data_IF_942174956156
#
_entry.id   IF_942174956156
#
_cell.length_a   1.000
_cell.length_b   1.000
_cell.length_c   1.000
_cell.angle_alpha   90.00
_cell.angle_beta   90.00
_cell.angle_gamma   90.00
#
_symmetry.space_group_name_H-M   'P 1'
#
loop_
_entity.id
_entity.type
_entity.pdbx_description
1 polymer ?
#
# COMPACT_ATOMS: atom_id res chain seq x y z
N UNK A 1 -10.14 45.54 9.29
CA UNK A 1 -10.37 43.95 9.65
C UNK A 1 -9.10 43.17 8.99
N UNK A 2 -8.90 41.94 9.15
CA UNK A 2 -7.88 41.38 8.49
C UNK A 2 -8.97 40.10 8.15
N UNK A 3 -8.62 39.85 6.60
CA UNK A 3 -9.39 39.33 6.15
C UNK A 3 -8.53 37.80 6.68
N UNK A 4 -9.59 36.88 7.13
CA UNK A 4 -9.46 35.61 7.50
C UNK A 4 -9.92 34.81 6.12
N UNK A 5 -8.86 34.71 5.12
CA UNK A 5 -8.69 33.87 4.15
C UNK A 5 -8.27 32.54 5.32
N UNK A 6 -9.14 32.02 5.35
CA UNK A 6 -9.30 30.07 5.72
C UNK A 6 -8.41 29.87 4.55
N UNK A 7 -7.36 29.14 4.81
CA UNK A 7 -6.62 28.40 3.88
C UNK A 7 -7.50 27.44 3.29
N UNK A 8 -8.46 27.92 1.91
CA UNK A 8 -9.16 26.83 1.06
C UNK A 8 -8.47 25.65 0.98
N UNK A 9 -9.26 25.02 2.15
CA UNK A 9 -9.09 23.08 1.96
C UNK A 9 -8.91 22.62 0.29
N UNK A 10 -7.64 22.20 0.57
CA UNK A 10 -7.14 21.43 -0.51
C UNK A 10 -8.40 20.21 -1.69
N UNK A 11 -8.65 21.02 -2.18
CA UNK A 11 -10.09 19.64 -2.91
C UNK A 11 -9.58 18.65 -3.41
N UNK A 12 -10.50 17.69 -2.21
CA UNK A 12 -10.41 16.33 -2.63
C UNK A 12 -10.73 15.54 -4.03
N UNK A 13 -10.22 15.02 -3.99
CA UNK A 13 -10.05 14.07 -5.64
C UNK A 13 -10.69 12.57 -4.88
N UNK A 14 -11.24 11.61 -6.29
CA UNK A 14 -11.28 10.20 -6.01
C UNK A 14 -10.44 9.62 -6.19
N UNK A 15 -10.28 8.55 -5.64
CA UNK A 15 -9.26 7.31 -6.29
C UNK A 15 -10.04 6.25 -6.50
N UNK A 16 -10.53 6.18 -7.67
CA UNK A 16 -10.80 5.02 -8.08
C UNK A 16 -10.60 3.48 -8.05
N UNK A 17 -9.25 3.72 -7.99
CA UNK A 17 -8.55 2.03 -8.02
C UNK A 17 -8.60 1.41 -6.53
N UNK A 18 -9.11 2.30 -5.48
CA UNK A 18 -8.74 2.24 -4.01
C UNK A 18 -10.62 1.27 -3.71
N UNK A 19 -10.13 0.09 -3.53
CA UNK A 19 -11.33 -0.90 -3.18
C UNK A 19 -11.62 -0.97 -1.88
N UNK A 20 -12.68 -1.57 -1.44
CA UNK A 20 -13.00 -1.55 -0.05
C UNK A 20 -13.67 -3.42 0.45
N UNK A 21 -13.40 -3.81 1.37
CA UNK A 21 -13.45 -5.24 1.91
C UNK A 21 -13.74 -4.88 3.22
N UNK A 22 -14.80 -5.31 3.97
CA UNK A 22 -15.30 -5.74 5.06
C UNK A 22 -15.15 -7.20 5.72
N UNK A 23 -14.61 -7.02 6.64
CA UNK A 23 -14.51 -8.57 7.68
C UNK A 23 -15.24 -7.72 9.06
N UNK A 24 -16.59 -8.61 8.71
CA UNK A 24 -17.39 -7.96 10.51
C UNK A 24 -18.32 -9.32 10.80
N UNK A 25 -17.80 -9.08 12.23
CA UNK A 25 -18.13 -10.65 13.05
C UNK A 25 -17.37 -11.03 14.20
N UNK A 26 -17.94 -11.40 15.66
CA UNK A 26 -16.92 -11.91 16.92
C UNK A 26 -15.20 -12.21 16.56
N UNK A 27 -15.37 -13.35 14.94
CA UNK A 27 -13.71 -13.99 15.14
C UNK A 27 -13.62 -12.78 13.68
N UNK A 28 -13.64 -11.93 13.74
CA UNK A 28 -13.12 -11.03 12.54
C UNK A 28 -11.75 -10.71 12.79
N UNK A 29 -11.27 -10.23 14.03
CA UNK A 29 -9.99 -10.01 14.38
C UNK A 29 -9.07 -11.60 14.35
N UNK A 30 -9.85 -12.40 15.17
CA UNK A 30 -9.00 -13.92 14.88
C UNK A 30 -8.87 -14.56 13.41
N UNK A 31 -9.82 -14.11 12.44
CA UNK A 31 -9.82 -14.74 11.19
C UNK A 31 -8.96 -14.00 10.61
N UNK A 32 -8.80 -12.71 10.59
CA UNK A 32 -7.45 -12.12 10.31
C UNK A 32 -6.42 -12.04 10.51
N UNK A 33 -5.86 -12.15 11.60
CA UNK A 33 -5.08 -13.11 12.16
C UNK A 33 -4.12 -13.94 12.00
N UNK A 34 -5.55 -14.86 11.46
CA UNK A 34 -4.75 -16.25 10.68
C UNK A 34 -4.56 -16.54 9.22
N UNK A 35 -5.05 -15.25 8.81
CA UNK A 35 -4.82 -14.90 7.15
C UNK A 35 -3.64 -14.01 6.61
N UNK A 36 -3.62 -12.81 7.49
CA UNK A 36 -2.67 -11.85 7.18
C UNK A 36 -1.17 -11.90 7.70
N UNK A 37 -0.13 -11.27 7.06
CA UNK A 37 1.08 -10.92 7.48
C UNK A 37 1.38 -10.29 8.39
N UNK A 38 0.02 -9.39 8.95
CA UNK A 38 0.68 -8.30 9.94
C UNK A 38 -0.01 -8.68 11.27
N UNK A 39 0.45 -8.69 12.59
CA UNK A 39 0.50 -8.77 13.96
C UNK A 39 -1.21 -7.96 13.61
N UNK A 40 -2.26 -8.20 13.61
CA UNK A 40 -4.02 -8.30 14.13
C UNK A 40 -4.38 -8.27 15.74
N UNK A 41 -3.54 -8.69 16.07
CA UNK A 41 -4.20 -9.29 17.40
C UNK A 41 -3.68 -8.15 18.34
N UNK A 42 -2.32 -7.46 18.04
CA UNK A 42 -1.99 -6.46 18.82
C UNK A 42 -2.43 -4.92 18.23
N UNK A 43 -2.91 -4.92 16.68
CA UNK A 43 -3.42 -3.65 16.15
C UNK A 43 -4.76 -3.33 17.33
N UNK A 44 -5.02 -2.05 17.75
CA UNK A 44 -5.82 -1.45 18.32
C UNK A 44 -7.31 -0.98 17.50
N UNK A 45 -8.25 -1.09 18.78
CA UNK A 45 -9.58 -0.37 17.69
C UNK A 45 -9.46 0.85 17.55
N UNK A 46 -9.66 1.74 16.13
CA UNK A 46 -9.82 3.26 16.05
C UNK A 46 -7.91 3.03 15.28
N UNK A 47 -7.81 2.39 15.31
CA UNK A 47 -5.95 2.24 14.91
C UNK A 47 -6.13 1.05 12.70
N UNK A 48 -5.21 1.88 12.37
CA UNK A 48 -4.83 0.84 11.00
C UNK A 48 -3.12 0.69 11.25
N UNK A 49 -3.27 -0.35 10.17
CA UNK A 49 -1.58 -0.68 9.96
C UNK A 49 -1.88 -0.86 8.76
N UNK A 50 -0.46 -1.43 7.72
CA UNK A 50 -0.18 -1.89 6.68
C UNK A 50 -0.09 -3.60 6.94
N UNK A 51 -0.72 -4.50 6.17
CA UNK A 51 -0.37 -5.23 5.73
C UNK A 51 -0.57 -6.19 4.85
N UNK A 52 -0.21 -7.37 4.40
CA UNK A 52 0.05 -8.26 3.71
C UNK A 52 -1.09 -9.37 3.47
N UNK A 53 -1.31 -9.73 2.41
CA UNK A 53 -2.03 -11.33 2.28
C UNK A 53 -1.04 -11.66 1.42
N UNK A 54 -0.56 -13.49 1.52
CA UNK A 54 0.83 -14.05 1.03
C UNK A 54 0.15 -15.55 0.69
N UNK A 55 0.50 -16.09 -0.32
CA UNK A 55 0.35 -17.56 -0.82
C UNK A 55 1.08 -18.49 0.32
N UNK A 56 0.72 -19.84 0.87
CA UNK A 56 1.54 -20.57 1.24
C UNK A 56 3.34 -20.42 1.09
N UNK A 57 3.45 -20.29 -0.10
CA UNK A 57 5.01 -20.25 -0.69
C UNK A 57 5.79 -18.61 -0.37
N UNK A 58 4.84 -17.84 0.54
CA UNK A 58 5.29 -16.80 1.04
C UNK A 58 5.48 -15.22 0.02
N UNK A 59 4.69 -15.63 -1.02
CA UNK A 59 4.01 -14.92 -2.15
C UNK A 59 3.00 -13.50 -1.89
N UNK A 60 3.47 -12.65 -2.11
CA UNK A 60 2.49 -11.31 -2.07
C UNK A 60 1.19 -11.31 -2.99
N UNK A 61 0.20 -11.48 -2.05
CA UNK A 61 -1.28 -11.63 -3.33
C UNK A 61 -1.74 -10.38 -3.17
N UNK A 62 -1.65 -9.49 -2.42
CA UNK A 62 -2.20 -8.39 -2.28
C UNK A 62 -1.27 -7.18 -0.73
N UNK A 63 -1.34 -6.22 -0.68
CA UNK A 63 -0.80 -5.40 0.20
C UNK A 63 -1.73 -4.01 0.58
N UNK A 64 -2.35 -4.20 1.94
CA UNK A 64 -3.45 -3.13 2.20
C UNK A 64 -3.12 -2.57 2.96
N UNK A 65 -4.28 -0.82 3.86
CA UNK A 65 -4.13 -0.81 4.56
C UNK A 65 -5.56 -1.33 5.54
N UNK A 66 -5.53 -2.07 6.69
CA UNK A 66 -5.91 -2.69 7.51
C UNK A 66 -6.58 -1.68 8.91
N UNK A 67 -7.92 -1.31 8.68
CA UNK A 67 -8.27 -0.66 9.27
C UNK A 67 -9.26 -1.51 10.55
N UNK A 68 -8.53 -0.97 12.37
CA UNK A 68 -10.11 -2.33 13.00
C UNK A 68 -10.82 -1.16 13.74
N UNK A 69 -11.65 -0.80 13.32
CA UNK A 69 -12.94 0.08 13.17
C UNK A 69 -13.51 0.08 15.18
N UNK A 70 -13.39 -1.74 15.20
CA UNK A 70 -13.85 -2.12 16.23
C UNK A 70 -13.85 -3.34 16.37
N UNK A 71 -13.95 -4.34 17.80
CA UNK A 71 -13.00 -6.13 17.93
C UNK A 71 -13.24 -6.41 17.00
N UNK A 72 -15.04 -6.72 16.62
CA UNK A 72 -15.44 -7.41 15.69
C UNK A 72 -16.08 -6.33 13.99
N UNK A 73 -15.27 -5.06 13.52
CA UNK A 73 -15.64 -4.56 12.83
C UNK A 73 -13.99 -4.69 11.98
N UNK A 74 -13.61 -5.20 10.69
CA UNK A 74 -12.17 -4.48 10.09
C UNK A 74 -12.89 -4.01 9.07
N UNK A 75 -11.65 -3.10 8.47
CA UNK A 75 -12.01 -2.72 6.88
C UNK A 75 -10.63 -2.69 6.16
N UNK A 76 -10.70 -3.63 4.84
CA UNK A 76 -9.52 -3.24 4.03
C UNK A 76 -9.31 -2.37 3.14
N UNK A 77 -8.58 -1.21 2.94
CA UNK A 77 -8.77 -0.26 1.97
C UNK A 77 -7.34 -1.16 1.07
N UNK A 78 -7.81 -1.40 -0.23
CA UNK A 78 -7.18 -1.97 -1.25
C UNK A 78 -6.71 -0.88 -2.25
N UNK A 79 -5.47 -0.90 -2.50
CA UNK A 79 -5.17 0.24 -3.70
C UNK A 79 -5.26 -0.34 -5.03
N UNK A 80 -5.17 -1.83 -5.10
CA UNK A 80 -5.21 -2.05 -6.55
C UNK A 80 -5.59 -3.56 -6.39
N UNK A 81 -5.28 -4.42 -5.33
CA UNK A 81 -6.52 -5.93 -5.50
C UNK A 81 -7.68 -6.03 -5.77
N UNK A 82 -8.31 -6.69 -6.72
CA UNK A 82 -9.62 -6.82 -7.12
C UNK A 82 -9.79 -7.40 -5.83
N UNK A 83 -11.35 -6.75 -4.98
CA UNK A 83 -12.06 -7.25 -4.15
C UNK A 83 -12.48 -8.07 -3.99
N UNK A 84 -13.03 -8.52 -5.50
CA UNK A 84 -14.45 -9.99 -5.72
C UNK A 84 -13.23 -10.69 -6.03
N UNK A 85 -12.59 -10.88 -6.10
CA UNK A 85 -11.55 -12.09 -6.23
C UNK A 85 -10.69 -12.35 -4.78
N UNK A 86 -10.97 -11.26 -4.45
CA UNK A 86 -9.85 -11.21 -2.63
C UNK A 86 -11.75 -11.66 -1.87
N UNK A 87 -12.22 -11.09 -2.10
CA UNK A 87 -13.25 -11.90 -1.12
C UNK A 87 -14.00 -13.06 -1.41
N UNK A 88 -13.78 -13.78 -2.49
CA UNK A 88 -14.61 -15.35 -3.02
C UNK A 88 -13.18 -16.12 -2.24
N UNK A 89 -11.62 -15.83 -2.60
CA UNK A 89 -10.74 -16.75 -2.29
C UNK A 89 -10.54 -16.60 -0.33
N UNK A 90 -10.90 -15.63 0.11
CA UNK A 90 -10.80 -15.12 1.76
C UNK A 90 -12.08 -16.09 2.00
N UNK A 91 -13.18 -16.13 1.95
CA UNK A 91 -14.49 -16.88 2.13
C UNK A 91 -14.15 -18.27 2.00
N UNK A 92 -13.45 -19.13 1.42
CA UNK A 92 -13.19 -20.50 0.88
C UNK A 92 -12.24 -20.71 2.85
N UNK A 93 -11.72 -19.60 3.43
CA UNK A 93 -11.04 -19.71 4.79
C UNK A 93 -12.19 -19.84 5.44
N UNK A 94 -13.30 -18.93 5.86
CA UNK A 94 -14.16 -18.97 6.64
C UNK A 94 -14.35 -20.60 6.86
N UNK A 95 -13.77 -20.98 7.74
CA UNK A 95 -14.62 -22.36 8.23
C UNK A 95 -15.02 -22.52 10.01
N UNK A 96 -16.04 -22.71 10.47
CA UNK A 96 -16.86 -22.23 11.56
C UNK A 96 -16.30 -21.14 12.16
N UNK A 97 -15.97 -20.50 11.84
CA UNK A 97 -15.98 -18.82 12.07
C UNK A 97 -16.97 -18.03 11.91
N UNK A 98 -17.46 -17.46 13.29
CA UNK A 98 -18.40 -16.22 13.09
C UNK A 98 -17.53 -14.77 12.23
N UNK A 99 -17.55 -14.89 11.10
CA UNK A 99 -17.17 -13.70 10.21
C UNK A 99 -17.96 -13.67 9.05
N UNK A 100 -18.22 -12.66 8.52
CA UNK A 100 -18.37 -12.15 7.24
C UNK A 100 -17.44 -11.64 6.18
N UNK A 101 -17.36 -12.14 5.05
CA UNK A 101 -16.43 -11.46 3.77
C UNK A 101 -17.21 -10.77 3.14
N UNK A 102 -17.30 -9.05 2.84
CA UNK A 102 -18.10 -8.69 1.58
C UNK A 102 -17.43 -7.13 1.63
N UNK A 103 -17.81 -6.86 0.25
CA UNK A 103 -17.51 -5.19 -0.03
C UNK A 103 -18.91 -4.16 0.18
N UNK A 104 -18.31 -3.29 1.03
CA UNK A 104 -19.17 -2.03 1.79
C UNK A 104 -19.99 -1.71 0.69
N UNK A 105 -21.19 -1.85 0.56
CA UNK A 105 -21.60 -0.81 -0.59
C UNK A 105 -22.01 0.85 -0.19
N UNK A 106 -21.99 1.27 -1.27
CA UNK A 106 -22.04 2.56 -1.53
C UNK A 106 -20.48 3.19 -1.02
N UNK A 107 -19.58 3.14 -0.43
CA UNK A 107 -18.38 3.57 -0.12
C UNK A 107 -17.70 4.00 -1.22
N UNK A 108 -16.64 5.17 -1.21
CA UNK A 108 -16.34 6.00 -2.05
C UNK A 108 -14.71 6.12 -1.12
N UNK A 109 -13.76 5.77 -1.92
CA UNK A 109 -12.42 7.11 -1.18
C UNK A 109 -11.83 7.62 -2.02
N UNK A 110 -11.60 8.97 -1.19
CA UNK A 110 -11.11 10.41 -1.81
C UNK A 110 -10.00 10.25 -1.11
N UNK A 111 -8.96 11.22 -1.63
CA UNK A 111 -7.89 11.70 -1.09
C UNK A 111 -7.74 12.91 -1.13
N UNK A 112 -6.74 14.17 -0.67
CA UNK A 112 -6.32 15.33 -0.55
C UNK A 112 -5.21 15.80 -0.32
N UNK A 113 -4.01 16.74 -0.54
CA UNK A 113 -3.04 16.82 -0.18
C UNK A 113 -3.42 17.52 0.83
N UNK A 114 -3.69 17.62 2.01
CA UNK A 114 -3.95 18.47 3.18
C UNK A 114 -3.53 17.31 4.46
N UNK A 115 -3.50 17.79 5.42
CA UNK A 115 -3.77 17.46 6.67
C UNK A 115 -5.19 16.94 7.15
N UNK A 116 -5.02 15.53 7.71
CA UNK A 116 -6.22 15.35 8.06
C UNK A 116 -7.02 15.73 9.27
N UNK A 117 -8.35 16.36 9.74
CA UNK A 117 -8.58 16.98 10.24
C UNK A 117 -8.68 16.44 11.64
N UNK A 118 -8.89 14.75 11.96
CA UNK A 118 -8.90 13.96 12.72
C UNK A 118 -8.79 12.66 13.11
N UNK A 119 -7.66 12.29 12.08
CA UNK A 119 -6.95 11.48 11.66
C UNK A 119 -4.91 11.74 12.77
N UNK A 120 -4.03 10.61 12.79
CA UNK A 120 -3.36 10.75 12.86
C UNK A 120 -2.37 10.31 13.44
N UNK A 121 -1.26 9.48 12.27
CA UNK A 121 -0.49 8.28 12.00
C UNK A 121 -1.82 7.05 11.78
N UNK A 122 -1.18 6.20 12.67
CA UNK A 122 -2.36 4.99 12.58
C UNK A 122 -3.48 5.52 13.05
N UNK A 123 -3.74 6.39 13.78
CA UNK A 123 -5.14 6.39 14.38
C UNK A 123 -6.21 7.05 13.36
N UNK A 124 -7.12 6.43 13.27
CA UNK A 124 -8.26 6.60 12.49
C UNK A 124 -8.99 7.58 13.11
N UNK A 125 -9.65 9.08 11.86
CA UNK A 125 -10.22 9.81 12.35
C UNK A 125 -11.68 9.95 12.24
N UNK A 126 -12.65 10.29 12.44
CA UNK A 126 -14.08 10.47 12.47
C UNK A 126 -14.66 11.77 11.98
N UNK A 127 -15.06 12.26 11.22
CA UNK A 127 -15.71 13.29 10.67
C UNK A 127 -17.17 12.95 10.18
N UNK A 128 -18.48 12.88 11.03
CA UNK A 128 -19.53 12.40 10.79
C UNK A 128 -19.33 10.80 10.26
N UNK A 129 -19.87 10.55 9.21
CA UNK A 129 -19.74 8.96 8.73
C UNK A 129 -18.37 8.86 7.96
N UNK A 130 -17.88 9.56 7.86
CA UNK A 130 -16.37 9.63 6.88
C UNK A 130 -15.10 8.93 7.82
N UNK A 131 -14.29 8.29 7.48
CA UNK A 131 -13.07 7.55 7.94
C UNK A 131 -12.24 7.92 7.13
N UNK A 132 -11.16 9.26 8.23
CA UNK A 132 -10.04 9.81 7.53
C UNK A 132 -8.78 8.80 8.07
N UNK A 133 -7.80 8.67 7.19
CA UNK A 133 -6.19 8.15 7.35
C UNK A 133 -5.39 9.51 7.23
N UNK A 134 -4.73 9.53 7.40
CA UNK A 134 -3.26 9.61 7.47
C UNK A 134 -2.09 9.44 6.94
N UNK A 135 -1.95 9.66 6.00
CA UNK A 135 -0.76 9.55 4.74
C UNK A 135 0.01 10.57 4.75
N UNK A 136 0.22 11.36 5.86
CA UNK A 136 1.01 12.12 5.35
C UNK A 136 2.87 11.82 5.84
N UNK A 137 3.55 12.29 5.41
CA UNK A 137 5.40 11.73 5.98
C UNK A 137 6.07 12.89 6.54
N UNK A 138 5.17 13.89 7.62
CA UNK A 138 5.20 15.10 8.11
C UNK A 138 5.89 16.18 7.28
N UNK A 139 6.45 15.89 5.66
CA UNK A 139 6.91 16.93 4.84
C UNK A 139 6.07 17.16 3.76
N UNK A 140 5.14 16.49 3.47
CA UNK A 140 3.97 16.12 3.11
C UNK A 140 2.86 15.97 3.51
N UNK A 141 1.37 17.06 3.85
CA UNK A 141 0.86 16.45 4.33
C UNK A 141 -0.85 16.07 3.10
N UNK A 142 -0.76 14.74 3.11
CA UNK A 142 -1.48 13.74 2.61
C UNK A 142 -2.55 12.78 3.25
N UNK A 143 -4.15 13.17 3.12
CA UNK A 143 -5.54 12.65 4.03
C UNK A 143 -5.82 11.58 2.80
N UNK A 144 -6.25 10.70 3.35
CA UNK A 144 -7.25 9.60 2.92
C UNK A 144 -8.84 9.36 3.12
N UNK A 145 -9.92 9.62 2.42
CA UNK A 145 -11.20 9.83 3.38
C UNK A 145 -12.01 8.76 2.38
N UNK A 146 -12.46 7.84 3.53
CA UNK A 146 -13.61 6.68 3.43
C UNK A 146 -15.39 6.78 3.47
N UNK A 147 -15.98 7.49 2.47
CA UNK A 147 -17.70 7.88 2.94
C UNK A 147 -18.09 7.35 1.79
N UNK A 148 -19.44 7.57 2.31
CA UNK A 148 -20.66 7.26 1.23
C UNK A 148 -21.08 8.61 0.16
N UNK A 149 -20.60 9.17 0.44
CA UNK A 149 -20.76 10.64 -0.55
C UNK A 149 -19.23 11.33 -1.41
N UNK A 150 -18.93 10.68 -2.17
CA UNK A 150 -17.71 11.82 -3.04
C UNK A 150 -18.03 13.22 -2.75
N UNK A 151 -17.37 14.22 -2.00
CA UNK A 151 -17.39 15.58 -1.98
C UNK A 151 -16.13 15.87 -2.79
N UNK A 152 -15.84 15.16 -3.75
CA UNK A 152 -14.75 15.49 -4.72
C UNK A 152 -15.20 15.61 -6.16
N UNK A 153 -14.68 16.60 -6.77
CA UNK A 153 -15.09 17.39 -8.39
C UNK A 153 -13.33 16.29 -9.24
N UNK A 154 -14.16 16.09 -10.30
CA UNK A 154 -13.67 14.96 -10.92
C UNK A 154 -12.45 15.98 -11.54
N UNK A 155 -10.89 14.99 -11.23
CA UNK A 155 -10.22 16.16 -11.53
C UNK A 155 -8.50 14.80 -11.27
N UNK A 156 -8.51 14.40 -12.47
CA UNK A 156 -7.23 13.50 -12.80
C UNK A 156 -5.57 13.82 -12.34
N UNK A 157 -5.32 14.84 -12.14
CA UNK A 157 -4.06 15.62 -11.59
C UNK A 157 -3.52 14.95 -10.59
N UNK A 158 -5.09 14.79 -9.46
CA UNK A 158 -4.70 14.26 -7.71
C UNK A 158 -3.77 13.02 -7.97
N UNK A 159 -4.65 12.23 -8.76
CA UNK A 159 -4.09 10.37 -8.71
C UNK A 159 -3.23 10.75 -9.13
N UNK A 160 -2.40 10.75 -10.10
CA UNK A 160 -0.92 10.22 -10.79
C UNK A 160 -0.28 11.19 -9.32
N UNK A 161 -0.23 12.27 -9.11
CA UNK A 161 0.64 12.78 -7.64
C UNK A 161 0.47 11.73 -6.46
N UNK A 162 -0.73 11.23 -6.40
CA UNK A 162 -1.22 10.03 -5.49
C UNK A 162 -0.21 9.17 -5.46
N UNK A 163 -0.12 8.61 -6.59
CA UNK A 163 0.02 7.33 -6.81
C UNK A 163 2.04 7.49 -7.09
N UNK A 164 2.58 8.61 -7.30
CA UNK A 164 3.78 9.22 -7.52
C UNK A 164 4.54 9.35 -5.97
N UNK A 165 3.65 9.74 -5.30
CA UNK A 165 3.71 9.98 -3.76
C UNK A 165 3.86 8.45 -3.15
N UNK A 166 3.33 7.72 -3.42
CA UNK A 166 3.28 5.98 -3.03
C UNK A 166 4.41 5.22 -2.93
N UNK A 167 4.68 5.69 -4.81
CA UNK A 167 5.73 4.72 -4.83
C UNK A 167 7.55 5.60 -4.31
N UNK A 168 7.21 7.17 -3.93
CA UNK A 168 8.32 7.68 -3.25
C UNK A 168 8.56 6.85 -1.63
N UNK A 169 7.34 6.44 -1.15
CA UNK A 169 7.61 6.09 -0.16
C UNK A 169 7.63 4.20 0.12
N UNK A 170 7.67 3.99 -1.18
CA UNK A 170 8.12 2.00 -1.47
C UNK A 170 6.85 1.49 -1.42
N UNK A 171 5.34 2.28 -1.56
CA UNK A 171 4.30 1.47 -1.81
C UNK A 171 4.21 0.90 -3.25
N UNK A 172 4.16 0.05 -3.46
CA UNK A 172 4.23 -0.60 -4.77
C UNK A 172 3.07 -0.90 -4.97
N UNK A 173 2.59 -0.43 -6.41
CA UNK A 173 1.56 -1.35 -6.98
C UNK A 173 1.30 -2.38 -8.07
N UNK A 174 0.44 -3.21 -7.35
CA UNK A 174 1.01 -4.79 -8.22
C UNK A 174 -0.16 -5.20 -8.86
N UNK A 175 -0.54 -4.88 -10.27
CA UNK A 175 -1.27 -5.47 -11.04
C UNK A 175 -1.29 -6.47 -11.37
N UNK A 176 -2.70 -7.81 -11.98
CA UNK A 176 -2.98 -8.77 -11.93
C UNK A 176 -1.79 -9.32 -12.05
N UNK A 177 -1.13 -9.54 -13.20
CA UNK A 177 0.45 -9.99 -13.77
C UNK A 177 1.25 -10.38 -12.75
N UNK A 178 1.57 -9.36 -11.93
CA UNK A 178 2.91 -9.33 -10.41
C UNK A 178 2.17 -10.16 -9.16
N UNK A 179 0.99 -9.51 -9.06
CA UNK A 179 0.30 -10.88 -8.06
C UNK A 179 1.26 -12.07 -7.69
N UNK A 180 1.63 -12.70 -6.52
CA UNK A 180 2.56 -14.00 -6.37
C UNK A 180 3.85 -13.96 -6.90
N UNK A 181 4.41 -13.15 -7.45
CA UNK A 181 5.44 -13.68 -8.38
C UNK A 181 6.50 -12.81 -6.53
N UNK A 182 6.26 -11.77 -5.79
CA UNK A 182 7.23 -11.49 -5.11
C UNK A 182 7.03 -11.50 -3.87
N UNK A 183 8.19 -11.82 -2.87
CA UNK A 183 8.08 -12.33 -1.07
C UNK A 183 8.24 -10.64 -0.69
N UNK A 184 7.40 -10.65 0.62
CA UNK A 184 7.45 -8.90 1.08
C UNK A 184 9.33 -8.35 1.39
N UNK A 185 10.27 -9.37 1.42
CA UNK A 185 11.33 -8.54 1.23
C UNK A 185 11.62 -7.93 -0.15
N UNK A 186 11.59 -8.96 -0.97
CA UNK A 186 11.95 -8.31 -2.37
C UNK A 186 11.49 -7.04 -2.87
N UNK A 187 9.74 -6.88 -1.97
CA UNK A 187 9.35 -5.67 -2.25
C UNK A 187 9.49 -4.65 -0.94
N UNK A 188 10.56 -4.73 -0.02
CA UNK A 188 11.29 -4.00 0.90
C UNK A 188 9.83 -3.60 1.97
N UNK A 189 9.16 -4.33 2.04
CA UNK A 189 7.64 -3.88 2.91
C UNK A 189 7.88 -4.04 4.32
N UNK A 190 8.97 -4.76 5.00
CA UNK A 190 9.51 -3.80 6.37
C UNK A 190 9.71 -2.74 6.60
N UNK A 191 9.88 -1.64 5.64
CA UNK A 191 9.75 -0.50 5.79
C UNK A 191 8.40 0.57 5.64
N UNK A 192 7.10 -0.85 5.81
CA UNK A 192 6.10 0.01 5.72
C UNK A 192 5.65 -0.76 7.35
N UNK A 193 6.58 -1.96 7.76
CA UNK A 193 5.80 -2.55 8.78
C UNK A 193 4.63 -3.80 8.94
N UNK A 194 4.51 -3.50 7.01
CA UNK A 194 3.51 -4.35 6.70
C UNK A 194 3.25 -6.08 6.80
N UNK A 195 4.42 -6.91 7.60
CA UNK A 195 3.94 -8.40 8.35
C UNK A 195 5.28 -8.28 9.67
N UNK A 196 4.41 -9.19 9.91
CA UNK A 196 5.18 -9.71 11.45
C UNK A 196 6.17 -10.74 11.65
N UNK A 197 7.05 -10.71 11.68
CA UNK A 197 8.15 -11.98 12.07
C UNK A 197 7.84 -12.69 13.58
N UNK A 198 7.06 -12.21 14.32
CA UNK A 198 6.68 -12.60 15.82
C UNK A 198 5.14 -12.52 16.13
N UNK A 199 4.57 -12.98 15.22
CA UNK A 199 2.78 -13.23 15.53
C UNK A 199 2.86 -14.48 15.31
N UNK A 200 2.19 -15.25 15.79
CA UNK A 200 1.75 -16.65 15.63
C UNK A 200 1.43 -17.27 13.96
N UNK A 201 1.30 -18.21 13.64
CA UNK A 201 1.04 -18.71 12.21
C UNK A 201 0.34 -18.38 11.14
N UNK A 202 0.91 -17.91 10.40
CA UNK A 202 -0.21 -17.21 9.22
C UNK A 202 0.73 -17.95 7.32
N UNK A 203 -0.28 -17.86 6.70
CA UNK A 203 0.29 -18.78 5.26
C UNK A 203 1.56 -18.11 4.75
N UNK A 204 2.33 -18.57 4.43
CA UNK A 204 4.05 -18.32 4.22
C UNK A 204 4.49 -17.71 4.87
N UNK A 205 4.10 -17.64 5.95
CA UNK A 205 5.23 -17.33 7.46
C UNK A 205 6.61 -18.00 7.52
N UNK A 206 6.38 -19.57 6.90
CA UNK A 206 7.92 -19.64 6.98
C UNK A 206 8.81 -19.34 6.09
N UNK A 207 8.69 -19.14 5.02
CA UNK A 207 9.64 -18.54 4.03
C UNK A 207 10.21 -17.05 4.23
N UNK A 208 8.94 -16.13 4.98
CA UNK A 208 9.06 -15.07 5.29
C UNK A 208 10.26 -14.51 6.69
N UNK A 209 10.13 -15.71 7.90
CA UNK A 209 10.55 -15.65 8.88
C UNK A 209 11.62 -16.50 8.39
N UNK A 210 12.30 -17.23 7.56
CA UNK A 210 13.21 -18.19 7.05
C UNK A 210 14.42 -16.90 6.17
N UNK A 211 13.57 -16.09 5.44
CA UNK A 211 14.45 -15.07 4.87
C UNK A 211 14.91 -14.16 5.87
N UNK A 212 14.63 -14.22 6.71
CA UNK A 212 14.55 -12.49 7.82
C UNK A 212 15.91 -13.37 9.06
N UNK A 213 15.74 -14.47 9.45
CA UNK A 213 16.58 -14.64 10.51
C UNK A 213 17.70 -15.59 9.97
N UNK A 214 17.52 -16.57 8.76
CA UNK A 214 18.87 -16.77 8.08
C UNK A 214 19.30 -16.28 7.47
N UNK A 215 18.68 -15.55 6.09
CA UNK A 215 19.07 -15.04 5.16
C UNK A 215 19.10 -13.54 5.24
N UNK A 216 18.90 -13.06 3.78
CA UNK A 216 19.13 -11.78 4.05
C UNK A 216 18.61 -11.78 1.94
N UNK A 217 17.83 -10.34 2.09
CA UNK A 217 17.20 -10.15 0.95
C UNK A 217 18.03 -9.94 0.16
N UNK A 218 18.36 -10.60 -0.93
CA UNK A 218 19.55 -10.06 -1.98
C UNK A 218 19.17 -9.12 -3.38
N UNK A 219 17.84 -8.68 -2.92
CA UNK A 219 17.32 -8.07 -3.49
C UNK A 219 16.01 -7.38 -3.04
N UNK A 220 15.46 -5.97 -3.57
CA UNK A 220 15.30 -5.09 -2.63
C UNK A 220 14.30 -4.13 -3.55
N UNK A 221 13.66 -3.52 -3.40
CA UNK A 221 12.89 -1.53 -4.06
C UNK A 221 13.68 -1.02 -3.93
N UNK A 222 14.02 -0.51 -5.23
CA UNK A 222 14.65 0.72 -5.57
C UNK A 222 13.72 1.90 -6.06
N UNK A 223 13.63 3.19 -6.00
CA UNK A 223 12.98 3.91 -6.73
C UNK A 223 13.65 5.25 -7.82
N UNK A 224 13.24 5.14 -8.73
CA UNK A 224 14.43 5.26 -9.76
C UNK A 224 13.10 7.23 -10.09
N UNK A 225 13.67 8.16 -10.94
CA UNK A 225 13.04 9.21 -11.69
C UNK A 225 13.41 8.87 -12.98
N UNK A 226 12.23 9.18 -14.41
CA UNK A 226 12.63 9.29 -15.48
C UNK A 226 12.11 10.56 -16.08
N UNK A 227 12.80 10.66 -17.12
CA UNK A 227 12.49 12.18 -17.96
C UNK A 227 11.27 11.82 -19.02
N UNK A 228 10.93 10.33 -18.88
CA UNK A 228 9.86 10.15 -19.99
C UNK A 228 8.84 8.58 -19.36
N UNK A 229 7.57 8.57 -19.82
CA UNK A 229 7.17 7.51 -19.46
C UNK A 229 7.70 5.40 -19.80
N UNK A 230 8.13 5.26 -18.49
CA UNK A 230 8.23 4.16 -18.52
C UNK A 230 7.11 2.74 -18.31
N UNK A 231 7.26 1.77 -19.39
CA UNK A 231 6.09 0.59 -19.45
C UNK A 231 6.59 0.10 -18.01
N UNK A 232 5.64 -0.53 -17.08
CA UNK A 232 6.11 -1.77 -16.09
C UNK A 232 6.20 -3.16 -16.92
N UNK A 233 7.65 -3.79 -16.54
CA UNK A 233 8.16 -5.05 -16.82
C UNK A 233 9.35 -4.51 -17.97
N UNK A 234 9.29 -3.42 -18.20
CA UNK A 234 10.52 -3.11 -18.81
C UNK A 234 12.10 -3.53 -18.39
N UNK A 235 13.01 -3.96 -19.02
CA UNK A 235 14.24 -4.40 -18.36
C UNK A 235 15.58 -3.36 -17.53
N UNK A 236 15.41 -3.62 -16.77
CA UNK A 236 16.92 -2.35 -16.13
C UNK A 236 17.92 -2.92 -16.17
N UNK A 237 18.82 -2.82 -16.91
CA UNK A 237 20.13 -2.93 -17.25
C UNK A 237 21.25 -1.81 -16.48
N UNK A 238 22.85 -2.51 -16.66
CA UNK A 238 23.51 -1.68 -16.32
C UNK A 238 24.74 -0.80 -17.03
N UNK A 239 24.00 -1.21 -18.33
CA UNK A 239 24.80 -1.73 -19.70
C UNK A 239 25.60 -2.67 -20.56
N UNK A 240 26.09 -3.52 -19.16
CA UNK A 240 25.98 -4.85 -19.57
C UNK A 240 25.28 -6.11 -18.97
N UNK A 241 24.53 -5.52 -18.36
CA UNK A 241 23.43 -7.03 -18.21
C UNK A 241 22.34 -6.61 -17.35
N UNK A 242 20.99 -7.18 -17.81
CA UNK A 242 19.89 -6.88 -16.80
C UNK A 242 20.08 -7.16 -15.43
N UNK A 243 19.26 -6.21 -14.73
CA UNK A 243 19.91 -6.13 -13.26
C UNK A 243 18.09 -6.69 -12.90
N UNK A 244 16.99 -6.23 -13.51
CA UNK A 244 15.68 -6.85 -12.91
C UNK A 244 15.29 -5.59 -13.84
N UNK A 245 13.59 -5.93 -13.65
CA UNK A 245 12.43 -5.03 -14.25
C UNK A 245 11.57 -3.67 -13.51
N UNK A 246 10.99 -2.98 -14.26
CA UNK A 246 10.57 -2.28 -13.78
C UNK A 246 9.14 -2.53 -13.04
N UNK A 247 8.93 -2.41 -11.87
CA UNK A 247 7.61 -3.24 -10.91
C UNK A 247 6.44 -2.33 -11.28
N UNK A 248 6.60 -1.00 -10.91
CA UNK A 248 5.60 0.10 -11.04
C UNK A 248 5.79 1.74 -11.51
N UNK A 249 5.09 2.09 -12.19
CA UNK A 249 5.46 3.49 -12.58
C UNK A 249 3.85 4.66 -12.42
N UNK A 250 4.46 5.74 -12.01
CA UNK A 250 3.57 6.54 -12.05
C UNK A 250 3.87 8.12 -12.46
N UNK A 251 3.03 8.89 -12.97
CA UNK A 251 3.29 9.93 -13.86
C UNK A 251 3.59 11.28 -12.52
N UNK A 252 4.80 11.77 -12.71
CA UNK A 252 5.46 12.84 -11.43
C UNK A 252 5.46 14.48 -12.18
N UNK A 253 5.91 15.10 -11.69
CA UNK A 253 6.34 16.23 -12.14
C UNK A 253 7.69 16.78 -12.84
N UNK A 254 8.10 16.70 -13.63
CA UNK A 254 8.52 16.22 -14.60
C UNK A 254 9.18 15.54 -15.69
N UNK A 255 8.57 14.12 -15.21
CA UNK A 255 8.74 12.67 -15.46
C UNK A 255 8.01 11.77 -14.98
N UNK A 256 8.50 10.32 -14.84
CA UNK A 256 8.08 9.61 -14.14
C UNK A 256 8.84 8.89 -13.15
N UNK A 257 7.85 8.93 -12.10
CA UNK A 257 8.37 7.87 -10.66
C UNK A 257 8.28 6.64 -11.06
N UNK A 258 9.34 5.52 -10.29
CA UNK A 258 9.16 4.16 -10.49
C UNK A 258 9.97 3.62 -9.80
N UNK A 259 9.13 2.40 -9.20
CA UNK A 259 9.76 1.47 -8.68
C UNK A 259 10.56 -0.14 -9.34
N UNK A 260 11.32 -0.37 -8.86
CA UNK A 260 12.21 -1.98 -9.01
C UNK A 260 12.78 -2.43 -8.71
N UNK A 261 12.75 -3.90 -8.50
CA UNK A 261 13.05 -4.89 -7.60
C UNK A 261 14.25 -5.58 -8.40
N UNK A 262 15.69 -4.76 -7.32
CA UNK A 262 17.06 -5.20 -8.04
C UNK A 262 17.60 -5.89 -6.82
N UNK A 263 19.04 -6.59 -7.63
CA UNK A 263 19.81 -6.29 -6.50
C UNK A 263 20.80 -5.80 -5.38
N UNK A 264 20.52 -5.66 -3.93
CA UNK A 264 21.00 -5.36 -2.77
C UNK A 264 22.37 -4.84 -3.26
N UNK A 265 23.54 -5.54 -4.01
CA UNK A 265 24.79 -4.99 -3.78
C UNK A 265 25.04 -4.57 -5.64
N UNK A 266 23.88 -3.91 -6.14
CA UNK A 266 24.91 -3.27 -7.38
C UNK A 266 25.68 -2.38 -7.26
N UNK A 267 26.29 -2.30 -7.81
CA UNK A 267 27.37 -1.28 -8.07
C UNK A 267 26.79 0.15 -8.47
N UNK A 268 27.35 0.83 -8.75
CA UNK A 268 27.13 2.65 -8.89
C UNK A 268 27.00 3.14 -10.68
N UNK A 269 26.41 2.26 -11.54
CA UNK A 269 26.35 1.64 -12.84
C UNK A 269 24.77 2.87 -12.96
N UNK A 270 25.64 3.70 -13.81
CA UNK A 270 24.32 4.40 -14.13
C UNK A 270 22.94 2.90 -15.12
N UNK A 271 22.03 3.17 -14.33
CA UNK A 271 20.85 2.50 -14.73
C UNK A 271 20.42 2.89 -15.93
N UNK A 272 19.90 2.45 -16.84
CA UNK A 272 18.66 2.27 -17.73
C UNK A 272 17.87 1.73 -17.59
N UNK A 273 16.32 2.13 -18.42
CA UNK A 273 15.40 1.32 -19.09
C UNK A 273 15.40 1.62 -20.57
N UNK A 274 15.33 0.29 -21.27
CA UNK A 274 15.51 1.20 -22.85
C UNK A 274 16.67 2.09 -23.19
N UNK A 275 16.82 2.64 -23.74
CA UNK A 275 17.53 4.03 -24.00
C UNK A 275 17.42 5.25 -22.90
N UNK A 276 16.90 5.40 -21.95
CA UNK A 276 16.51 6.28 -20.81
C UNK A 276 17.36 5.63 -19.52
N UNK A 277 18.06 7.33 -19.56
CA UNK A 277 18.77 6.73 -17.87
C UNK A 277 17.79 7.13 -17.11
N UNK A 278 17.89 6.15 -15.68
CA UNK A 278 17.20 6.59 -14.56
C UNK A 278 18.42 7.19 -13.53
N UNK A 279 17.44 8.14 -13.15
CA UNK A 279 17.68 9.04 -11.88
C UNK A 279 17.36 8.18 -10.27
N UNK A 280 18.45 7.16 -9.85
CA UNK A 280 18.08 7.16 -8.54
C UNK A 280 17.77 7.57 -7.38
N UNK A 281 16.30 7.48 -6.81
CA UNK A 281 16.02 8.68 -5.60
C UNK A 281 15.86 7.50 -4.39
N UNK A 282 16.33 8.35 -3.32
CA UNK A 282 15.95 7.55 -1.90
C UNK A 282 15.00 7.07 -1.78
N UNK A 283 14.47 5.78 -1.32
CA UNK A 283 12.53 5.69 -0.54
C UNK A 283 12.72 6.86 0.85
N UNK A 284 11.12 7.26 0.80
CA UNK A 284 11.03 8.10 1.91
C UNK A 284 10.34 7.19 3.07
N UNK A 285 10.59 7.51 3.98
CA UNK A 285 10.10 7.03 5.18
C UNK A 285 8.68 7.65 6.20
N UNK A 286 8.09 7.65 7.46
CA UNK A 286 7.26 8.29 7.35
C UNK A 286 5.74 7.71 7.05
N UNK A 287 5.51 6.88 6.52
CA UNK A 287 4.66 5.85 6.22
C UNK A 287 4.13 4.16 6.86
N UNK A 288 5.29 4.37 8.18
CA UNK A 288 5.19 3.34 8.79
C UNK A 288 3.71 3.58 9.95
N UNK A 289 2.91 2.46 9.85
CA UNK A 289 1.79 2.39 10.79
C UNK A 289 1.55 1.36 11.87
#
# INVERSE_FOLDING_TARGET
>A
MPDNLSPAAAPWFELPDHALLALEGPDSTAFAHAQFANDVAALAAGHWQWNAWLTPKGRVIALFALLKRAEDRLLLLLPDADPATMQEQLQRFVFRRKVQVFRPPGLQVSAAFSAPVSAAGARIGLAGDAIELDYGDGSEARSLRIAATAEAPAGTTGIDRWRASDLRHGLPRLGAAQREQWTPQQLSLERLNAFSVKKGCYPGQEIVARTHFLGKAKRGLALFQANAVVAPGTDISDGQQVLGKVLCVAEGTGGAVLLAVLPSDRGNATLRAQERVLGELPLMDGLQR
#
